data_IF_151880914207
#
_entry.id   IF_151880914207
#
_cell.length_a   1.000
_cell.length_b   1.000
_cell.length_c   1.000
_cell.angle_alpha   90.00
_cell.angle_beta   90.00
_cell.angle_gamma   90.00
#
_symmetry.space_group_name_H-M   'P 1'
#
loop_
_entity.id
_entity.type
_entity.pdbx_description
1 polymer ?
#
# COMPACT_ATOMS: atom_id res chain seq x y z
N UNK A 1 86.38 46.31 -85.68
CA UNK A 1 85.21 46.78 -84.97
C UNK A 1 84.75 46.22 -84.16
N UNK A 2 84.18 46.74 -82.84
CA UNK A 2 83.21 46.56 -82.20
C UNK A 2 82.52 45.04 -81.51
N UNK A 3 82.90 44.89 -80.20
CA UNK A 3 82.09 44.23 -79.39
C UNK A 3 82.34 43.04 -78.72
N UNK A 4 82.70 42.90 -77.70
CA UNK A 4 81.10 42.18 -76.59
C UNK A 4 82.02 42.16 -75.31
N UNK A 5 81.44 43.27 -74.67
CA UNK A 5 81.02 43.39 -73.04
C UNK A 5 80.24 42.72 -72.82
N UNK A 6 80.15 42.00 -71.29
CA UNK A 6 79.36 41.86 -69.91
C UNK A 6 79.46 41.03 -69.24
N UNK A 7 80.30 41.74 -68.22
CA UNK A 7 80.61 41.21 -66.81
C UNK A 7 80.25 42.29 -65.79
N UNK A 8 79.16 43.00 -65.67
CA UNK A 8 79.10 43.59 -64.59
C UNK A 8 77.96 42.77 -63.31
N UNK A 9 79.23 42.45 -62.33
CA UNK A 9 79.14 42.06 -61.48
C UNK A 9 78.42 42.67 -60.48
N UNK A 10 76.77 43.06 -60.29
CA UNK A 10 76.32 43.76 -59.46
C UNK A 10 76.38 43.39 -58.40
N UNK A 11 77.51 44.26 -57.70
CA UNK A 11 77.43 44.13 -56.01
C UNK A 11 76.36 45.04 -55.31
N UNK A 12 75.51 45.07 -54.90
CA UNK A 12 74.11 45.95 -53.94
C UNK A 12 74.79 45.68 -52.92
N UNK A 13 75.01 47.10 -52.35
CA UNK A 13 75.70 48.53 -51.17
C UNK A 13 74.63 47.73 -49.79
N UNK A 14 75.45 47.13 -49.11
CA UNK A 14 75.10 46.15 -47.58
C UNK A 14 73.62 46.67 -47.05
N UNK A 15 73.70 48.35 -47.42
CA UNK A 15 72.37 48.74 -46.55
C UNK A 15 70.84 48.29 -47.35
N UNK A 16 71.08 47.99 -49.10
CA UNK A 16 69.97 47.81 -49.72
C UNK A 16 69.74 46.36 -49.57
N UNK A 17 70.37 45.33 -49.63
CA UNK A 17 70.52 43.95 -48.89
C UNK A 17 70.12 43.88 -47.63
N UNK A 18 70.36 44.66 -46.13
CA UNK A 18 69.57 44.81 -45.61
C UNK A 18 67.99 45.17 -45.51
N UNK A 19 67.85 46.38 -46.43
CA UNK A 19 66.58 46.54 -46.62
C UNK A 19 65.42 45.79 -46.95
N UNK A 20 66.10 45.21 -47.95
CA UNK A 20 65.19 44.05 -48.99
C UNK A 20 64.86 43.19 -48.10
N UNK A 21 66.70 42.09 -47.18
CA UNK A 21 66.23 41.37 -46.24
C UNK A 21 64.98 41.72 -45.51
N UNK A 22 64.96 43.22 -44.69
CA UNK A 22 64.20 43.52 -43.48
C UNK A 22 62.41 42.98 -44.60
N UNK A 23 62.70 43.87 -45.58
CA UNK A 23 61.10 43.89 -46.02
C UNK A 23 60.45 43.06 -46.27
N UNK A 24 61.50 41.90 -46.22
CA UNK A 24 61.06 40.42 -47.17
C UNK A 24 60.67 39.34 -45.35
N UNK A 25 61.56 39.52 -44.35
CA UNK A 25 61.80 38.86 -43.51
C UNK A 25 60.30 39.38 -42.57
N UNK A 26 60.40 40.08 -42.32
CA UNK A 26 59.09 40.98 -41.43
C UNK A 26 57.77 40.40 -41.64
N UNK A 27 57.15 40.03 -42.97
CA UNK A 27 55.98 39.56 -43.42
C UNK A 27 56.21 38.08 -43.62
N UNK A 28 57.05 37.90 -43.68
CA UNK A 28 57.62 36.14 -43.15
C UNK A 28 57.17 35.46 -42.09
N UNK A 29 57.48 36.17 -41.21
CA UNK A 29 57.83 35.94 -39.31
C UNK A 29 56.22 36.21 -39.06
N UNK A 30 56.05 37.62 -39.59
CA UNK A 30 54.50 37.65 -39.09
C UNK A 30 53.37 36.91 -39.79
N UNK A 31 54.04 36.12 -40.98
CA UNK A 31 52.75 34.90 -41.64
C UNK A 31 53.18 33.76 -40.46
N UNK A 32 54.19 33.28 -40.30
CA UNK A 32 54.89 31.98 -39.45
C UNK A 32 53.96 31.95 -38.00
N UNK A 33 54.19 33.39 -37.45
CA UNK A 33 53.28 33.63 -36.18
C UNK A 33 51.79 33.25 -36.31
N UNK A 34 51.66 33.68 -37.17
CA UNK A 34 50.11 34.17 -37.37
C UNK A 34 49.21 32.62 -37.75
N UNK A 35 50.21 31.76 -38.79
CA UNK A 35 50.07 30.20 -38.58
C UNK A 35 50.05 29.58 -37.42
N UNK A 36 51.03 29.96 -36.60
CA UNK A 36 51.71 28.95 -35.54
C UNK A 36 50.17 29.78 -34.66
N UNK A 37 49.93 30.62 -34.31
CA UNK A 37 48.85 30.96 -33.76
C UNK A 37 47.16 30.49 -33.99
N UNK A 38 47.33 30.65 -35.16
CA UNK A 38 45.91 29.94 -35.68
C UNK A 38 45.44 28.09 -35.14
N UNK A 39 47.26 27.56 -35.88
CA UNK A 39 46.72 26.08 -35.51
C UNK A 39 46.69 25.95 -34.06
N UNK A 40 47.95 26.33 -33.05
CA UNK A 40 47.55 26.15 -31.99
C UNK A 40 46.32 27.04 -30.78
N UNK A 41 45.43 27.60 -31.33
CA UNK A 41 44.37 28.60 -30.83
C UNK A 41 43.06 27.75 -31.09
N UNK A 42 43.04 26.65 -31.81
CA UNK A 42 41.57 26.58 -32.38
C UNK A 42 41.74 24.75 -32.34
N UNK A 43 42.47 23.89 -31.82
CA UNK A 43 42.45 22.41 -31.35
C UNK A 43 41.58 22.14 -29.80
N UNK A 44 41.73 22.86 -29.10
CA UNK A 44 40.90 22.42 -28.00
C UNK A 44 40.04 23.26 -27.25
N UNK A 45 38.38 22.99 -27.46
CA UNK A 45 37.51 23.51 -26.67
C UNK A 45 37.66 22.85 -25.26
N UNK A 46 37.62 23.00 -24.61
CA UNK A 46 37.80 23.23 -22.67
C UNK A 46 35.89 23.39 -22.98
N UNK A 47 35.65 22.22 -22.83
CA UNK A 47 34.37 22.88 -22.04
C UNK A 47 34.06 22.24 -20.84
N UNK A 48 34.15 22.93 -20.00
CA UNK A 48 33.65 22.64 -18.53
C UNK A 48 32.64 21.96 -17.98
N UNK A 49 31.71 22.25 -18.77
CA UNK A 49 30.22 21.59 -18.59
C UNK A 49 30.19 20.41 -19.17
N UNK A 50 30.73 19.18 -18.21
CA UNK A 50 30.44 18.02 -18.51
C UNK A 50 29.20 17.48 -17.49
N UNK A 51 27.80 17.51 -17.73
CA UNK A 51 26.85 16.89 -16.99
C UNK A 51 27.03 15.85 -17.63
N UNK A 52 27.42 14.52 -15.93
CA UNK A 52 25.87 13.64 -16.34
C UNK A 52 24.82 13.14 -15.70
N UNK A 53 24.54 12.82 -17.01
CA UNK A 53 22.76 12.20 -16.62
C UNK A 53 22.64 11.13 -16.39
N UNK A 54 22.02 10.49 -14.68
CA UNK A 54 21.64 9.50 -14.58
C UNK A 54 20.29 9.72 -14.10
N UNK A 55 19.84 7.91 -14.18
CA UNK A 55 18.27 7.94 -14.28
C UNK A 55 18.03 7.95 -12.72
N UNK A 56 17.20 8.73 -11.68
CA UNK A 56 16.88 8.98 -10.57
C UNK A 56 15.53 8.48 -10.19
N UNK A 57 15.40 7.65 -9.28
CA UNK A 57 14.32 6.81 -8.84
C UNK A 57 13.76 7.04 -7.08
N UNK A 58 12.92 8.40 -7.13
CA UNK A 58 12.65 8.11 -5.80
C UNK A 58 11.84 7.35 -5.18
N UNK A 59 11.94 7.01 -3.80
CA UNK A 59 11.61 6.08 -2.86
C UNK A 59 11.02 5.99 -1.65
N UNK A 60 9.75 6.40 -1.71
CA UNK A 60 8.58 6.75 -0.83
C UNK A 60 8.35 5.53 0.12
N UNK A 61 7.94 5.65 1.51
CA UNK A 61 7.40 4.84 1.90
C UNK A 61 6.02 4.58 1.66
N UNK A 62 5.56 3.63 2.25
CA UNK A 62 4.49 3.38 1.70
C UNK A 62 3.14 3.78 3.16
N UNK A 63 3.86 3.50 4.29
CA UNK A 63 3.10 3.93 5.29
C UNK A 63 4.15 5.09 6.11
N UNK A 64 3.00 6.15 7.09
CA UNK A 64 3.31 7.22 7.69
C UNK A 64 4.09 7.07 9.57
N UNK A 65 5.68 7.05 9.10
CA UNK A 65 5.83 6.76 10.41
C UNK A 65 7.84 7.33 10.93
N UNK A 66 7.84 7.27 11.72
CA UNK A 66 9.37 7.69 12.85
C UNK A 66 10.35 7.18 12.06
N UNK A 67 11.30 7.79 11.07
CA UNK A 67 12.49 7.27 11.00
C UNK A 67 13.25 6.88 12.24
N UNK A 68 13.71 5.63 12.35
CA UNK A 68 14.62 5.31 13.34
C UNK A 68 15.60 4.95 12.89
N UNK A 69 16.27 4.78 11.57
CA UNK A 69 17.76 4.82 11.12
C UNK A 69 17.41 4.82 10.00
N UNK A 70 18.30 5.66 9.21
CA UNK A 70 18.93 5.67 7.69
C UNK A 70 20.27 4.60 7.49
N UNK A 71 20.02 3.80 6.66
CA UNK A 71 21.35 2.87 6.21
C UNK A 71 22.16 3.20 4.81
N UNK A 72 22.56 4.70 4.29
CA UNK A 72 22.56 5.03 3.37
C UNK A 72 23.49 6.08 3.59
N UNK A 73 25.04 6.23 2.61
CA UNK A 73 25.32 7.62 3.18
C UNK A 73 25.11 8.27 1.24
N UNK A 74 25.22 9.29 1.12
CA UNK A 74 25.14 9.74 -0.47
C UNK A 74 26.30 9.35 -1.42
N UNK A 75 25.64 9.01 -2.50
CA UNK A 75 26.30 8.58 -3.40
C UNK A 75 26.96 7.20 -2.89
N UNK A 76 26.54 6.25 -1.70
CA UNK A 76 27.22 5.13 -1.69
C UNK A 76 26.34 3.77 -2.63
N UNK A 77 27.48 3.08 -3.10
CA UNK A 77 26.37 2.06 -3.91
C UNK A 77 25.34 0.83 -3.21
N UNK A 78 24.28 1.00 -3.51
CA UNK A 78 23.47 -0.31 -3.05
C UNK A 78 23.14 -1.47 -3.87
N UNK A 79 22.56 -1.96 -3.34
CA UNK A 79 22.78 -3.66 -3.45
C UNK A 79 21.03 -3.61 -3.71
N UNK A 80 20.25 -4.60 -4.83
CA UNK A 80 18.59 -4.99 -4.43
C UNK A 80 19.02 -5.85 -2.98
N UNK A 81 17.60 -5.54 -3.23
CA UNK A 81 16.75 -5.55 -1.27
C UNK A 81 17.59 -5.12 0.07
N UNK A 82 18.63 -4.01 -0.28
CA UNK A 82 19.39 -3.60 0.98
C UNK A 82 18.46 -2.83 1.48
N UNK A 83 18.35 -2.83 2.70
CA UNK A 83 17.87 -2.12 3.25
C UNK A 83 17.77 -0.86 3.81
N UNK A 84 17.22 0.29 3.10
CA UNK A 84 17.68 1.76 3.29
C UNK A 84 17.02 2.65 4.37
N UNK A 85 16.25 2.46 4.92
CA UNK A 85 15.02 2.86 5.59
C UNK A 85 14.80 2.10 6.63
N UNK A 86 14.95 2.05 8.07
CA UNK A 86 13.92 1.42 8.86
C UNK A 86 12.97 2.70 9.58
N UNK A 87 11.81 2.13 9.71
CA UNK A 87 10.21 3.07 10.54
C UNK A 87 10.09 2.19 11.96
N UNK A 88 9.90 3.11 12.91
CA UNK A 88 9.44 2.75 14.32
C UNK A 88 7.82 1.64 14.11
N UNK A 89 8.36 0.59 14.46
CA UNK A 89 7.14 -0.20 14.31
C UNK A 89 5.88 -0.30 15.58
N UNK A 90 6.62 0.27 16.91
CA UNK A 90 5.64 0.49 18.10
C UNK A 90 4.47 0.63 17.53
N UNK A 91 3.84 1.61 16.83
CA UNK A 91 2.54 2.14 16.89
C UNK A 91 1.61 1.28 16.12
N UNK A 92 2.50 0.29 15.22
CA UNK A 92 1.34 -0.67 14.17
C UNK A 92 1.34 -1.48 15.13
N UNK A 93 2.27 -1.83 16.26
CA UNK A 93 2.73 -3.43 17.54
C UNK A 93 1.06 -3.02 17.80
N UNK A 94 1.35 -1.95 18.47
CA UNK A 94 0.23 -1.78 19.43
C UNK A 94 -1.61 -1.71 18.81
N UNK A 95 -1.59 -0.99 17.51
CA UNK A 95 -2.43 -1.37 16.60
C UNK A 95 -2.85 -2.67 16.33
N UNK A 96 -2.15 -3.62 15.80
CA UNK A 96 -2.37 -4.89 15.81
C UNK A 96 -2.87 -5.70 16.62
N UNK A 97 -2.07 -5.62 18.35
CA UNK A 97 -2.39 -6.07 19.50
C UNK A 97 -4.01 -5.66 19.64
N UNK A 98 -4.42 -4.51 19.33
CA UNK A 98 -5.66 -3.66 19.57
C UNK A 98 -7.06 -4.47 18.52
N UNK A 99 -6.00 -4.70 17.55
CA UNK A 99 -7.29 -5.57 16.64
C UNK A 99 -7.15 -6.98 16.83
N UNK A 100 -6.38 -7.44 17.55
CA UNK A 100 -5.89 -8.42 18.01
C UNK A 100 -7.19 -9.34 18.93
N UNK A 101 -7.54 -7.95 19.78
CA UNK A 101 -8.05 -8.01 21.09
C UNK A 101 -9.56 -7.98 20.63
N UNK A 102 -9.68 -7.31 19.72
CA UNK A 102 -11.29 -6.38 19.06
C UNK A 102 -11.65 -8.07 18.54
N UNK A 103 -10.60 -8.92 17.72
CA UNK A 103 -11.27 -10.00 17.60
C UNK A 103 -11.57 -11.34 18.45
N UNK A 104 -10.90 -11.37 19.42
CA UNK A 104 -11.26 -12.49 20.60
C UNK A 104 -12.68 -11.64 20.88
N UNK A 105 -13.02 -10.80 21.23
CA UNK A 105 -13.96 -10.18 21.79
C UNK A 105 -14.88 -10.51 21.03
N UNK A 106 -15.42 -10.48 19.28
CA UNK A 106 -16.15 -10.81 18.91
C UNK A 106 -16.36 -12.29 18.32
N UNK A 107 -15.12 -12.94 18.77
CA UNK A 107 -15.26 -14.84 18.94
C UNK A 107 -15.75 -14.67 20.15
N UNK A 108 -15.85 -13.99 21.17
CA UNK A 108 -16.87 -14.41 22.64
C UNK A 108 -18.21 -14.54 22.40
N UNK A 109 -18.27 -13.40 21.97
CA UNK A 109 -19.46 -12.47 21.14
C UNK A 109 -20.58 -13.69 20.26
N UNK A 110 -19.84 -13.86 19.54
CA UNK A 110 -20.31 -14.90 18.83
C UNK A 110 -20.76 -16.13 19.42
N UNK A 111 -19.88 -16.77 20.16
CA UNK A 111 -20.11 -18.23 21.40
C UNK A 111 -21.07 -17.74 22.07
N UNK A 112 -21.41 -16.59 22.45
CA UNK A 112 -22.68 -16.00 23.86
C UNK A 112 -23.98 -16.27 22.61
N UNK A 113 -23.69 -16.08 21.23
CA UNK A 113 -25.31 -15.65 20.35
C UNK A 113 -25.42 -17.08 20.09
N UNK A 114 -24.10 -17.93 19.67
CA UNK A 114 -24.57 -19.51 19.32
C UNK A 114 -24.96 -20.44 20.58
N UNK A 115 -24.74 -19.78 21.76
CA UNK A 115 -25.61 -20.53 23.25
C UNK A 115 -27.24 -20.07 23.04
N UNK A 116 -27.18 -18.55 22.72
CA UNK A 116 -29.16 -17.98 22.77
C UNK A 116 -29.34 -18.54 21.90
N UNK A 117 -28.83 -19.06 20.77
CA UNK A 117 -29.31 -19.71 19.36
C UNK A 117 -30.23 -20.85 19.89
N UNK A 118 -28.99 -21.60 20.83
CA UNK A 118 -29.22 -23.51 20.89
C UNK A 118 -30.26 -23.54 22.56
N UNK A 119 -30.19 -22.45 23.11
CA UNK A 119 -31.17 -21.83 23.85
C UNK A 119 -32.56 -21.87 23.54
N UNK A 120 -33.36 -20.68 22.17
CA UNK A 120 -33.76 -20.30 21.78
C UNK A 120 -35.09 -21.94 20.66
N UNK A 121 -33.71 -22.19 20.15
CA UNK A 121 -34.09 -24.09 19.79
C UNK A 121 -34.96 -24.70 20.42
N UNK A 122 -34.10 -25.26 21.53
CA UNK A 122 -34.62 -26.33 23.05
C UNK A 122 -35.97 -25.44 23.26
N UNK A 123 -35.94 -24.13 23.07
CA UNK A 123 -37.29 -23.48 23.98
C UNK A 123 -38.96 -23.78 22.96
N UNK A 124 -38.35 -23.62 21.38
CA UNK A 124 -39.20 -23.75 20.56
C UNK A 124 -40.06 -25.39 20.51
N UNK A 125 -38.61 -26.52 20.26
CA UNK A 125 -38.78 -27.82 20.71
C UNK A 125 -39.97 -27.86 21.72
N UNK A 126 -39.75 -27.60 23.42
CA UNK A 126 -40.44 -27.64 24.27
C UNK A 126 -41.53 -27.44 24.00
N UNK A 127 -41.98 -26.06 23.45
CA UNK A 127 -43.58 -24.93 22.73
C UNK A 127 -44.10 -26.18 21.80
N UNK A 128 -43.36 -27.08 21.18
CA UNK A 128 -43.90 -27.63 20.21
C UNK A 128 -44.64 -29.06 20.92
N UNK A 129 -43.68 -29.60 21.53
CA UNK A 129 -44.18 -30.44 22.25
C UNK A 129 -45.32 -30.84 23.33
N UNK A 130 -45.40 -29.51 23.74
CA UNK A 130 -46.80 -29.12 24.74
C UNK A 130 -47.91 -29.05 23.44
N UNK A 131 -47.38 -28.44 22.40
CA UNK A 131 -48.82 -28.48 21.82
C UNK A 131 -49.32 -30.03 21.14
N UNK A 132 -48.34 -30.84 20.58
CA UNK A 132 -48.40 -31.90 20.48
C UNK A 132 -49.50 -33.00 21.64
N UNK A 133 -49.08 -32.81 22.57
CA UNK A 133 -49.60 -33.02 24.36
C UNK A 133 -50.49 -32.42 24.57
N UNK A 134 -51.12 -31.64 24.57
CA UNK A 134 -52.74 -30.90 24.35
C UNK A 134 -53.53 -31.21 22.82
N UNK A 135 -53.18 -31.72 22.19
CA UNK A 135 -53.55 -32.05 21.33
C UNK A 135 -54.14 -33.47 20.71
N UNK A 136 -52.99 -34.74 21.83
CA UNK A 136 -53.60 -35.49 21.59
C UNK A 136 -54.34 -35.67 22.77
N UNK A 137 -54.11 -35.13 23.78
CA UNK A 137 -55.38 -34.58 25.21
C UNK A 137 -56.86 -34.77 24.35
N UNK A 138 -56.95 -33.51 23.71
CA UNK A 138 -58.09 -33.12 23.00
C UNK A 138 -58.72 -34.04 22.31
N UNK A 139 -57.90 -34.71 21.07
CA UNK A 139 -58.29 -35.76 20.78
C UNK A 139 -59.04 -37.26 20.91
N UNK A 140 -57.83 -37.37 21.91
CA UNK A 140 -58.77 -38.83 23.24
C UNK A 140 -60.10 -38.12 23.54
N UNK A 141 -60.38 -36.47 24.16
CA UNK A 141 -61.72 -36.30 25.02
C UNK A 141 -62.76 -36.39 23.88
N UNK A 142 -62.53 -35.99 22.20
CA UNK A 142 -63.20 -35.85 21.29
C UNK A 142 -63.76 -37.49 20.96
N UNK A 143 -63.16 -38.20 20.84
CA UNK A 143 -63.23 -39.70 20.20
C UNK A 143 -64.09 -40.64 21.73
N UNK A 144 -63.85 -40.35 22.85
CA UNK A 144 -64.23 -40.66 23.57
C UNK A 144 -65.70 -40.13 23.85
N UNK A 145 -66.19 -39.05 23.35
CA UNK A 145 -67.42 -37.84 23.46
C UNK A 145 -67.82 -38.62 22.19
N UNK A 146 -67.22 -39.05 20.81
CA UNK A 146 -68.03 -39.72 19.94
C UNK A 146 -68.62 -41.07 20.11
N UNK A 147 -68.03 -41.91 21.41
CA UNK A 147 -68.77 -42.90 21.79
C UNK A 147 -69.96 -42.44 23.11
N UNK A 148 -70.01 -41.54 22.66
CA UNK A 148 -70.97 -41.15 23.79
C UNK A 148 -70.81 -41.38 25.67
N UNK A 149 -69.47 -41.26 25.66
CA UNK A 149 -69.06 -41.60 26.67
C UNK A 149 -68.46 -40.14 27.03
N UNK A 150 -68.97 -38.99 27.66
CA UNK A 150 -67.99 -37.72 28.17
C UNK A 150 -69.41 -36.70 28.54
N UNK A 151 -69.17 -35.37 29.22
CA UNK A 151 -70.22 -34.41 29.32
C UNK A 151 -69.24 -33.07 28.59
N UNK A 152 -70.04 -31.98 27.95
CA UNK A 152 -69.65 -31.27 27.27
C UNK A 152 -68.55 -30.39 28.21
N UNK A 153 -68.57 -30.27 29.17
CA UNK A 153 -67.67 -29.55 30.68
C UNK A 153 -66.37 -30.16 30.25
N UNK A 154 -66.33 -31.62 30.76
CA UNK A 154 -64.99 -32.38 30.03
C UNK A 154 -64.04 -31.47 28.94
N UNK A 155 -64.55 -31.28 27.85
CA UNK A 155 -63.61 -30.94 26.75
C UNK A 155 -63.29 -29.55 26.54
N UNK A 156 -63.58 -28.06 27.68
CA UNK A 156 -63.29 -26.79 27.57
C UNK A 156 -62.16 -26.73 28.17
N UNK A 157 -61.35 -27.26 29.23
CA UNK A 157 -60.57 -27.38 29.60
C UNK A 157 -59.25 -27.89 28.36
N UNK A 158 -59.00 -28.98 27.90
CA UNK A 158 -58.67 -29.19 26.92
C UNK A 158 -58.14 -28.24 25.66
N UNK A 159 -59.45 -27.73 25.06
CA UNK A 159 -59.58 -26.83 24.35
C UNK A 159 -58.71 -25.30 24.80
N UNK A 160 -59.31 -24.91 25.80
CA UNK A 160 -58.26 -23.81 26.09
C UNK A 160 -57.11 -23.44 26.01
N UNK A 161 -56.34 -24.66 26.70
CA UNK A 161 -54.76 -25.14 27.19
C UNK A 161 -54.41 -25.30 25.61
N UNK A 162 -54.96 -25.57 24.14
CA UNK A 162 -54.50 -26.05 23.06
C UNK A 162 -54.34 -24.96 22.49
N UNK A 163 -55.44 -23.31 22.30
CA UNK A 163 -55.53 -22.85 22.02
C UNK A 163 -54.84 -21.92 22.34
N UNK A 164 -54.03 -21.62 23.47
CA UNK A 164 -53.28 -20.98 24.27
C UNK A 164 -51.84 -21.63 24.29
N UNK A 165 -51.66 -22.96 24.17
CA UNK A 165 -50.63 -22.95 23.79
C UNK A 165 -49.71 -22.45 22.08
N UNK A 166 -50.94 -22.42 21.30
CA UNK A 166 -50.64 -22.63 19.85
C UNK A 166 -50.54 -20.77 19.97
N UNK A 167 -51.21 -19.94 20.37
CA UNK A 167 -51.17 -18.63 20.54
C UNK A 167 -49.31 -18.49 20.98
N UNK A 168 -49.02 -18.51 22.07
CA UNK A 168 -47.79 -18.73 22.50
C UNK A 168 -46.87 -19.04 21.53
N UNK A 169 -47.33 -20.31 21.06
CA UNK A 169 -46.26 -20.67 19.89
C UNK A 169 -45.45 -19.58 18.81
N UNK A 170 -47.12 -19.26 18.27
CA UNK A 170 -47.39 -18.04 17.17
C UNK A 170 -46.33 -16.50 17.99
N UNK A 171 -46.54 -16.54 19.24
CA UNK A 171 -45.76 -15.19 19.62
C UNK A 171 -44.29 -15.30 20.03
N UNK A 172 -44.12 -16.95 20.20
CA UNK A 172 -42.34 -16.88 20.74
C UNK A 172 -41.50 -17.28 19.01
N UNK A 173 -42.46 -17.04 18.10
CA UNK A 173 -41.82 -17.60 16.38
C UNK A 173 -41.92 -16.08 15.81
N UNK A 174 -42.72 -15.29 16.35
CA UNK A 174 -42.43 -14.01 16.06
C UNK A 174 -41.33 -12.64 16.99
N UNK A 175 -41.35 -13.70 18.26
CA UNK A 175 -40.35 -13.00 18.55
C UNK A 175 -38.87 -13.17 18.32
N UNK A 176 -38.39 -14.38 17.72
CA UNK A 176 -37.33 -15.24 17.22
C UNK A 176 -37.42 -14.73 16.25
N UNK A 177 -37.99 -14.28 15.34
CA UNK A 177 -37.72 -13.96 13.80
C UNK A 177 -37.07 -12.12 14.18
N UNK A 178 -37.94 -11.66 14.96
CA UNK A 178 -37.58 -9.62 15.88
C UNK A 178 -35.91 -9.84 16.50
N UNK A 179 -35.36 -11.16 17.05
CA UNK A 179 -34.32 -11.43 17.58
C UNK A 179 -33.21 -11.36 16.35
N UNK A 180 -33.63 -12.22 15.23
CA UNK A 180 -33.02 -12.27 13.93
C UNK A 180 -32.21 -10.89 13.35
N UNK A 181 -33.37 -10.06 13.06
CA UNK A 181 -33.50 -8.80 12.94
C UNK A 181 -32.32 -7.51 13.13
N UNK A 182 -31.28 -7.63 14.34
CA UNK A 182 -30.15 -6.85 14.65
C UNK A 182 -28.97 -7.19 13.26
N UNK A 183 -28.96 -8.60 13.56
CA UNK A 183 -27.52 -9.29 12.63
C UNK A 183 -28.01 -8.99 11.16
N UNK A 184 -28.96 -9.02 10.99
CA UNK A 184 -29.30 -8.28 9.45
C UNK A 184 -29.27 -7.41 8.81
N UNK A 185 -29.42 -6.43 10.05
CA UNK A 185 -29.06 -4.92 10.13
C UNK A 185 -27.94 -4.02 10.51
N UNK A 186 -27.27 -4.64 11.33
CA UNK A 186 -25.80 -4.93 11.47
C UNK A 186 -24.43 -5.58 10.78
N UNK A 187 -25.05 -6.31 10.18
CA UNK A 187 -23.76 -6.79 9.40
C UNK A 187 -23.23 -6.36 8.29
N UNK A 188 -23.96 -5.16 7.75
CA UNK A 188 -23.35 -4.22 6.42
C UNK A 188 -22.61 -2.81 7.45
N UNK A 189 -23.03 -2.78 8.52
CA UNK A 189 -22.75 -1.34 9.54
C UNK A 189 -21.30 -1.20 10.20
N UNK A 190 -20.96 -2.42 10.35
CA UNK A 190 -19.67 -2.87 11.42
C UNK A 190 -18.35 -3.40 10.50
N UNK A 191 -19.32 -4.02 9.11
CA UNK A 191 -18.06 -4.45 8.32
C UNK A 191 -17.62 -3.21 7.22
N UNK A 192 -18.27 -1.91 7.43
CA UNK A 192 -17.99 -1.13 6.24
C UNK A 192 -17.38 0.33 7.04
N UNK A 193 -16.92 0.50 8.26
CA UNK A 193 -16.41 1.64 8.86
C UNK A 193 -15.39 1.63 9.43
N UNK A 194 -14.18 0.54 9.55
CA UNK A 194 -13.29 1.12 10.06
C UNK A 194 -12.04 0.04 9.81
N UNK A 195 -12.07 -1.13 8.96
CA UNK A 195 -11.11 -2.17 8.48
C UNK A 195 -10.86 -1.90 7.07
N UNK A 196 -11.73 -1.80 6.46
CA UNK A 196 -11.48 -1.45 4.95
C UNK A 196 -10.47 -0.78 4.71
N UNK A 197 -10.39 0.23 4.89
CA UNK A 197 -9.41 1.13 4.47
C UNK A 197 -8.15 1.44 5.06
N UNK A 198 -7.43 0.95 5.65
CA UNK A 198 -5.99 0.53 6.13
C UNK A 198 -5.60 -0.53 5.80
N UNK A 199 -5.73 -2.12 5.06
CA UNK A 199 -4.92 -3.30 4.70
C UNK A 199 -6.20 -3.69 3.99
N UNK A 200 -5.14 -4.16 2.63
CA UNK A 200 -6.01 -4.95 1.90
C UNK A 200 -6.26 -6.38 2.35
N UNK A 201 -7.13 -7.17 3.07
CA UNK A 201 -7.83 -8.23 3.01
C UNK A 201 -7.48 -9.29 2.19
N UNK A 202 -6.82 -10.41 2.25
CA UNK A 202 -6.44 -11.04 0.95
C UNK A 202 -7.64 -12.39 1.41
N UNK A 203 -8.58 -12.19 0.11
CA UNK A 203 -9.81 -13.01 0.34
C UNK A 203 -9.65 -14.31 0.29
N UNK A 204 -7.97 -14.70 -0.42
CA UNK A 204 -8.31 -16.20 -0.16
C UNK A 204 -7.64 -16.98 1.53
N UNK A 205 -6.89 -15.97 2.23
CA UNK A 205 -6.69 -16.35 3.42
C UNK A 205 -6.63 -16.22 4.64
N UNK A 206 -7.63 -14.98 4.62
CA UNK A 206 -8.09 -13.88 5.48
C UNK A 206 -6.94 -13.60 6.32
N UNK A 207 -5.88 -13.15 5.99
CA UNK A 207 -4.35 -12.87 7.44
C UNK A 207 -4.34 -11.53 6.63
N UNK A 208 -4.32 -10.53 7.41
CA UNK A 208 -3.68 -9.57 7.56
C UNK A 208 -2.31 -9.49 7.37
N UNK A 209 -1.76 -9.06 6.20
CA UNK A 209 -0.50 -9.52 6.03
C UNK A 209 0.28 -8.29 6.17
N UNK A 210 0.86 -8.19 7.23
CA UNK A 210 1.69 -6.44 8.18
C UNK A 210 2.80 -6.23 6.55
N UNK A 211 2.41 -4.48 6.94
CA UNK A 211 2.86 -3.89 6.03
C UNK A 211 4.44 -3.84 6.05
N UNK A 212 5.07 -4.38 5.06
CA UNK A 212 6.96 -3.97 6.12
C UNK A 212 7.22 -2.67 5.81
N UNK A 213 8.20 -2.68 7.54
CA UNK A 213 8.74 -1.52 8.12
C UNK A 213 9.73 -0.90 7.56
N UNK A 214 10.82 -1.70 6.84
CA UNK A 214 11.79 -1.46 5.94
C UNK A 214 11.31 -1.06 4.80
N UNK A 215 12.32 0.12 4.13
CA UNK A 215 12.26 0.19 2.78
C UNK A 215 13.43 -0.42 1.88
N UNK A 216 13.52 -0.92 0.94
CA UNK A 216 14.30 -1.82 0.42
C UNK A 216 14.67 -1.30 -0.71
N UNK A 217 16.00 -1.55 -1.29
CA UNK A 217 16.69 -0.76 -2.92
C UNK A 217 16.14 -1.74 -3.98
N UNK A 218 15.58 -0.97 -5.16
CA UNK A 218 14.68 -1.76 -6.29
C UNK A 218 15.81 -1.94 -7.04
N UNK A 219 17.24 -1.84 -7.05
CA UNK A 219 18.03 -2.16 -8.36
C UNK A 219 19.48 -1.99 -7.27
N UNK A 220 20.23 -2.26 -8.29
CA UNK A 220 21.82 -1.73 -8.17
C UNK A 220 22.04 -0.19 -8.59
N UNK A 221 22.42 0.59 -7.75
CA UNK A 221 22.73 1.93 -7.96
C UNK A 221 23.57 2.61 -6.88
N UNK A 222 23.64 3.96 -7.26
CA UNK A 222 24.03 4.75 -5.62
C UNK A 222 22.56 5.24 -5.27
N UNK A 223 22.84 5.40 -3.54
CA UNK A 223 22.01 5.66 -2.57
C UNK A 223 22.06 7.65 -2.38
N UNK A 224 21.16 8.55 -2.53
CA UNK A 224 21.23 9.86 -2.03
C UNK A 224 19.94 9.82 -1.01
N UNK A 225 20.65 10.61 -0.15
CA UNK A 225 19.59 10.75 1.36
C UNK A 225 19.27 11.82 1.74
N UNK A 226 17.84 12.40 1.65
CA UNK A 226 17.51 13.45 1.68
C UNK A 226 16.50 13.14 2.91
N UNK A 227 16.62 12.31 3.83
CA UNK A 227 15.81 11.62 4.79
C UNK A 227 16.73 11.65 6.17
N UNK A 228 16.37 12.21 7.57
CA UNK A 228 17.40 12.29 9.03
C UNK A 228 16.74 11.46 9.80
N UNK A 229 17.58 10.91 10.75
CA UNK A 229 17.24 10.51 11.57
C UNK A 229 16.01 10.84 12.71
N UNK A 230 15.06 10.38 13.11
CA UNK A 230 14.31 11.35 14.02
C UNK A 230 13.01 12.03 13.15
N UNK A 231 13.28 12.59 12.71
CA UNK A 231 11.84 12.71 11.33
C UNK A 231 10.99 12.33 11.04
N UNK A 232 9.30 12.60 11.23
CA UNK A 232 8.57 11.92 10.78
C UNK A 232 7.99 11.70 9.27
N UNK A 233 7.76 10.74 8.64
CA UNK A 233 7.69 10.42 6.76
C UNK A 233 6.04 10.30 6.70
N UNK A 234 5.78 10.96 5.81
CA UNK A 234 4.50 10.56 5.16
C UNK A 234 4.08 9.86 4.30
N UNK A 235 3.35 9.45 3.26
CA UNK A 235 3.42 8.47 2.16
C UNK A 235 3.62 9.64 0.77
N UNK A 236 4.43 8.88 -0.09
CA UNK A 236 3.79 9.39 -1.37
C UNK A 236 4.91 10.99 -1.26
N UNK A 237 6.06 11.21 0.02
CA UNK A 237 6.96 11.88 -0.09
C UNK A 237 8.67 11.76 -0.33
#
# INVERSE_FOLDING_TARGET
MRVTDLSKRFWPSRRILLRSVLLVMIPLVVLCVGLYLYAAGGRYVTTENAYVKANVIIISPEISGRVTMVGIEDNQPVALDQVLLKLDARPYEIELARTRARMDVIGTELNSLRADYREAEVQTEQANEKVKHFKRRLERQKKLRNQGLGSKNSMTRPTMHCSSRKSRCRSTSSACRKSWLPWAVMLPSQLNTSAISRGTIDSRTGRCRPRRHHLAGPGIGCGQQYETTGRGIRPGR
#
